data_IF_531282645185
#
_entry.id   IF_531282645185
#
_cell.length_a   1.000
_cell.length_b   1.000
_cell.length_c   1.000
_cell.angle_alpha   90.00
_cell.angle_beta   90.00
_cell.angle_gamma   90.00
#
_symmetry.space_group_name_H-M   'P 1'
#
loop_
_entity.id
_entity.type
_entity.pdbx_description
1 polymer ?
#
# COMPACT_ATOMS: atom_id res chain seq x y z
N UNK A 1 -24.43 -55.44 65.66
CA UNK A 1 -25.03 -54.09 66.11
C UNK A 1 -23.80 -53.82 67.12
N UNK A 2 -23.69 -51.92 66.92
CA UNK A 2 -24.41 -51.19 65.86
C UNK A 2 -23.83 -50.66 64.64
N UNK A 3 -24.51 -49.75 63.81
CA UNK A 3 -25.04 -48.55 63.71
C UNK A 3 -25.06 -47.63 64.25
N UNK A 4 -25.02 -46.44 63.50
CA UNK A 4 -25.03 -45.74 62.06
C UNK A 4 -24.23 -44.09 61.88
N UNK A 5 -23.98 -43.55 60.44
CA UNK A 5 -24.90 -43.79 59.16
C UNK A 5 -25.03 -42.00 58.67
N UNK A 6 -25.34 -42.08 57.50
CA UNK A 6 -25.12 -41.04 56.43
C UNK A 6 -24.72 -39.84 56.30
N UNK A 7 -24.31 -39.22 55.07
CA UNK A 7 -24.32 -37.97 55.24
C UNK A 7 -23.14 -37.36 54.06
N UNK A 8 -23.16 -37.09 52.71
CA UNK A 8 -22.22 -36.88 51.94
C UNK A 8 -22.54 -35.20 51.29
N UNK A 9 -21.76 -34.60 51.44
CA UNK A 9 -21.70 -32.99 51.28
C UNK A 9 -20.80 -33.08 50.37
N UNK A 10 -21.19 -32.69 48.76
CA UNK A 10 -20.12 -31.68 48.35
C UNK A 10 -20.97 -30.41 47.55
N UNK A 11 -20.42 -29.18 47.91
CA UNK A 11 -20.39 -28.14 47.58
C UNK A 11 -20.08 -27.71 46.12
N UNK A 12 -21.18 -27.14 45.50
CA UNK A 12 -21.36 -26.49 44.28
C UNK A 12 -20.73 -25.11 43.88
N UNK A 13 -20.36 -24.75 43.19
CA UNK A 13 -20.30 -23.11 43.11
C UNK A 13 -20.95 -22.02 42.43
N UNK A 14 -21.41 -20.98 42.77
CA UNK A 14 -22.24 -20.27 42.53
C UNK A 14 -22.44 -19.24 40.97
N UNK A 15 -23.34 -19.10 40.83
CA UNK A 15 -23.83 -18.49 39.21
C UNK A 15 -24.05 -17.09 39.98
N UNK A 16 -24.05 -15.53 38.90
CA UNK A 16 -24.62 -14.57 39.44
C UNK A 16 -26.23 -14.58 38.67
N UNK A 17 -27.44 -13.37 39.19
CA UNK A 17 -28.64 -14.23 39.57
C UNK A 17 -29.05 -13.52 37.37
N UNK A 18 -30.78 -13.99 37.37
CA UNK A 18 -31.47 -13.46 36.70
C UNK A 18 -32.54 -11.69 36.84
N UNK A 19 -32.65 -10.68 36.36
CA UNK A 19 -33.95 -9.71 37.23
C UNK A 19 -35.29 -10.46 36.92
N UNK A 20 -36.19 -9.84 37.86
CA UNK A 20 -37.31 -10.25 38.79
C UNK A 20 -38.36 -10.08 37.75
N UNK A 21 -39.37 -10.48 37.44
CA UNK A 21 -40.81 -10.22 36.94
C UNK A 21 -41.88 -9.51 37.63
N UNK A 22 -42.27 -8.36 37.66
CA UNK A 22 -43.93 -8.45 38.39
C UNK A 22 -45.29 -8.09 37.70
N UNK A 23 -45.90 -9.07 37.49
CA UNK A 23 -47.56 -8.98 37.35
C UNK A 23 -48.15 -8.47 36.60
N UNK A 24 -49.03 -8.98 35.51
CA UNK A 24 -49.82 -8.38 34.71
C UNK A 24 -51.51 -7.81 35.75
N UNK A 25 -52.21 -7.29 35.56
CA UNK A 25 -53.48 -7.56 35.28
C UNK A 25 -54.33 -6.86 34.33
N UNK A 26 -55.59 -7.21 33.49
CA UNK A 26 -56.79 -6.64 32.48
C UNK A 26 -55.72 -6.13 31.38
N UNK A 27 -56.17 -6.28 30.20
CA UNK A 27 -57.24 -7.73 29.79
C UNK A 27 -58.81 -6.84 28.83
N UNK A 28 -58.57 -6.78 27.58
CA UNK A 28 -59.38 -7.05 26.49
C UNK A 28 -58.76 -6.61 25.08
N UNK A 29 -58.63 -8.05 24.68
CA UNK A 29 -59.05 -8.32 22.95
C UNK A 29 -59.35 -7.06 21.89
N UNK A 30 -58.11 -7.73 20.96
CA UNK A 30 -58.61 -7.59 19.73
C UNK A 30 -58.65 -6.42 18.77
N UNK A 31 -58.25 -5.76 17.78
CA UNK A 31 -58.35 -6.50 16.19
C UNK A 31 -57.11 -6.28 15.71
N UNK A 32 -56.87 -7.16 14.34
CA UNK A 32 -55.99 -6.81 13.05
C UNK A 32 -56.33 -6.02 12.53
N UNK A 33 -55.57 -4.74 11.60
CA UNK A 33 -55.46 -4.32 10.43
C UNK A 33 -54.04 -3.84 9.67
N UNK A 34 -54.09 -3.89 7.99
CA UNK A 34 -52.87 -3.75 8.19
C UNK A 34 -52.29 -2.01 7.53
N UNK A 35 -50.99 -1.42 7.54
CA UNK A 35 -50.72 -0.54 7.11
C UNK A 35 -51.19 -0.22 5.99
N UNK A 36 -52.12 0.82 5.61
CA UNK A 36 -51.74 1.70 4.17
C UNK A 36 -51.16 2.67 4.38
N UNK A 37 -50.80 3.97 3.51
CA UNK A 37 -49.96 4.53 3.16
C UNK A 37 -50.22 6.19 3.63
N UNK A 38 -49.23 6.39 4.59
CA UNK A 38 -48.82 7.46 5.49
C UNK A 38 -48.48 8.70 4.28
N UNK A 39 -49.20 9.50 3.54
CA UNK A 39 -48.40 10.38 3.38
C UNK A 39 -48.21 11.86 3.83
N UNK A 40 -46.96 12.16 4.22
CA UNK A 40 -46.71 13.07 4.89
C UNK A 40 -46.79 14.49 4.23
N UNK A 41 -48.07 15.25 4.07
CA UNK A 41 -47.89 16.32 3.83
C UNK A 41 -47.58 17.68 4.30
N UNK A 42 -45.93 18.22 4.22
CA UNK A 42 -45.33 18.86 4.51
C UNK A 42 -46.47 20.32 3.98
N UNK A 43 -47.16 21.52 5.17
CA UNK A 43 -47.14 22.48 4.78
C UNK A 43 -46.26 23.27 3.56
N UNK A 44 -47.18 23.96 2.65
CA UNK A 44 -45.90 24.88 1.83
C UNK A 44 -45.52 26.54 2.30
N UNK A 45 -46.18 26.61 3.44
CA UNK A 45 -44.86 27.57 4.59
C UNK A 45 -43.98 26.48 4.77
N UNK A 46 -43.55 25.62 5.18
CA UNK A 46 -42.56 24.95 5.89
C UNK A 46 -41.40 24.63 4.71
N UNK A 47 -41.98 24.40 3.14
CA UNK A 47 -41.25 23.98 2.41
C UNK A 47 -40.75 25.51 1.77
N UNK A 48 -41.52 26.61 1.80
CA UNK A 48 -40.86 27.49 1.46
C UNK A 48 -40.20 28.35 2.34
N UNK A 49 -39.99 27.69 3.84
CA UNK A 49 -39.10 28.41 4.75
C UNK A 49 -37.61 27.71 4.43
N UNK A 50 -37.56 26.64 4.61
CA UNK A 50 -36.38 25.66 3.89
C UNK A 50 -35.91 26.20 2.58
N UNK A 51 -36.56 26.15 2.04
CA UNK A 51 -35.95 26.90 0.59
C UNK A 51 -35.33 28.53 0.82
N UNK A 52 -36.00 29.20 1.48
CA UNK A 52 -35.19 30.77 1.90
C UNK A 52 -33.99 30.54 3.10
N UNK A 53 -33.94 29.64 3.85
CA UNK A 53 -33.02 29.01 4.37
C UNK A 53 -31.69 28.84 3.40
N UNK A 54 -31.92 27.60 2.29
CA UNK A 54 -30.92 26.91 1.81
C UNK A 54 -30.63 28.42 0.95
N UNK A 55 -31.31 29.05 0.21
CA UNK A 55 -31.27 29.98 -0.51
C UNK A 55 -29.80 30.90 0.47
N UNK A 56 -30.27 31.34 1.57
CA UNK A 56 -29.35 32.16 2.14
C UNK A 56 -27.77 31.82 2.55
N UNK A 57 -28.25 30.33 2.90
CA UNK A 57 -26.85 29.72 3.16
C UNK A 57 -26.08 29.83 1.80
N UNK A 58 -27.04 29.24 0.81
CA UNK A 58 -26.04 29.53 -1.04
C UNK A 58 -25.86 30.97 -0.82
N UNK A 59 -25.98 31.92 -0.68
CA UNK A 59 -25.42 33.41 -1.06
C UNK A 59 -24.66 33.62 0.18
N UNK A 60 -24.51 33.09 1.56
CA UNK A 60 -23.67 33.19 2.79
C UNK A 60 -22.23 32.34 2.19
N UNK A 61 -22.78 31.40 1.09
CA UNK A 61 -21.01 30.31 0.95
C UNK A 61 -20.46 31.01 -0.78
N UNK A 62 -21.16 31.38 -1.42
CA UNK A 62 -21.28 32.18 -2.41
C UNK A 62 -20.29 33.60 -1.97
N UNK A 63 -21.03 34.50 -0.78
CA UNK A 63 -20.37 35.59 -0.74
C UNK A 63 -18.67 35.14 0.51
N UNK A 64 -18.82 34.03 1.43
CA UNK A 64 -17.60 33.09 1.59
C UNK A 64 -16.37 32.89 0.37
N UNK A 65 -17.40 32.54 -0.60
CA UNK A 65 -16.23 32.22 -1.73
C UNK A 65 -15.67 33.38 -2.11
N UNK A 66 -16.10 34.51 -2.48
CA UNK A 66 -16.07 35.85 -2.99
C UNK A 66 -15.23 36.63 -2.08
N UNK A 67 -14.89 36.77 -0.81
CA UNK A 67 -14.25 37.54 -0.09
C UNK A 67 -13.25 36.67 0.54
N UNK A 68 -13.30 35.03 1.01
CA UNK A 68 -11.93 34.54 0.75
C UNK A 68 -10.90 34.43 0.21
N UNK A 69 -10.12 35.68 0.49
CA UNK A 69 -9.11 36.01 -0.41
C UNK A 69 -8.15 34.85 0.01
N UNK A 70 -7.62 34.33 -1.34
CA UNK A 70 -6.79 32.83 -1.14
C UNK A 70 -5.71 33.61 -0.34
N UNK A 71 -5.27 32.82 1.28
CA UNK A 71 -4.56 32.88 1.79
C UNK A 71 -3.27 32.46 0.49
N UNK A 72 -1.87 33.86 0.49
CA UNK A 72 -1.00 33.04 0.06
C UNK A 72 -0.57 31.80 -0.22
N UNK A 73 -0.79 30.44 -0.98
CA UNK A 73 -0.26 29.57 -1.33
C UNK A 73 0.68 29.63 -2.61
N UNK A 74 2.14 29.69 -2.23
CA UNK A 74 3.24 30.10 -2.64
C UNK A 74 2.93 29.01 -3.94
N UNK A 75 2.75 29.67 -5.54
CA UNK A 75 2.45 28.46 -6.33
C UNK A 75 3.55 27.58 -6.15
N UNK A 76 3.02 25.97 -6.43
CA UNK A 76 4.36 24.83 -6.33
C UNK A 76 5.23 25.85 -7.41
N UNK A 77 6.42 25.91 -7.11
CA UNK A 77 7.52 26.15 -8.32
C UNK A 77 7.26 25.36 -9.26
N UNK A 78 7.23 26.28 -10.52
CA UNK A 78 7.16 25.58 -11.86
C UNK A 78 7.81 25.14 -11.95
N UNK A 79 7.41 23.51 -12.88
CA UNK A 79 8.20 21.91 -13.16
C UNK A 79 9.51 23.03 -13.35
N UNK A 80 9.69 23.85 -14.62
CA UNK A 80 11.45 24.22 -14.68
C UNK A 80 12.24 24.90 -13.75
N UNK A 81 11.47 24.85 -12.19
CA UNK A 81 12.46 25.59 -10.92
C UNK A 81 12.91 24.44 -10.62
N UNK A 82 12.10 22.91 -10.23
CA UNK A 82 12.80 22.20 -10.16
C UNK A 82 13.81 21.45 -10.56
N UNK A 83 14.25 21.70 -12.28
CA UNK A 83 15.48 21.16 -13.06
C UNK A 83 16.63 22.18 -12.41
N UNK A 84 16.52 23.06 -12.45
CA UNK A 84 18.32 24.21 -11.92
C UNK A 84 18.55 23.95 -10.61
N UNK A 85 18.25 22.92 -9.68
CA UNK A 85 19.15 22.50 -8.45
C UNK A 85 19.77 20.86 -8.31
N UNK A 86 20.89 21.05 -8.86
CA UNK A 86 21.93 19.49 -9.47
C UNK A 86 22.79 19.57 -8.45
N UNK A 87 23.80 18.55 -7.80
CA UNK A 87 24.78 18.25 -7.57
C UNK A 87 25.55 17.58 -8.61
N UNK A 88 27.26 17.64 -8.64
CA UNK A 88 27.99 17.23 -9.06
C UNK A 88 28.69 15.74 -8.68
N UNK A 89 28.22 15.23 -7.67
CA UNK A 89 28.63 13.95 -6.87
C UNK A 89 27.51 13.53 -6.08
N UNK A 90 27.50 12.57 -5.96
CA UNK A 90 25.88 11.71 -5.51
C UNK A 90 26.02 11.88 -3.77
N UNK A 91 24.95 11.59 -3.50
CA UNK A 91 24.73 11.57 -1.65
C UNK A 91 25.51 10.73 -0.73
N UNK A 92 26.11 9.86 -1.83
CA UNK A 92 27.11 9.21 -1.09
C UNK A 92 28.44 10.12 -0.74
N UNK A 93 29.09 10.42 -2.06
CA UNK A 93 29.92 11.13 -2.30
C UNK A 93 30.13 12.93 -0.98
N UNK A 94 28.79 13.04 -1.16
CA UNK A 94 28.65 14.64 -0.65
C UNK A 94 28.63 14.08 0.98
N UNK A 95 28.54 12.59 1.28
CA UNK A 95 28.73 12.29 3.39
C UNK A 95 27.18 12.45 3.53
N UNK A 96 25.84 12.94 2.77
CA UNK A 96 24.43 12.74 3.25
C UNK A 96 23.97 11.60 3.83
N UNK A 97 24.15 10.80 3.45
CA UNK A 97 23.66 9.50 3.82
C UNK A 97 24.48 9.54 5.65
N UNK A 98 23.82 9.82 6.52
CA UNK A 98 24.21 9.47 7.65
C UNK A 98 22.69 9.30 9.13
N UNK A 99 22.75 8.25 10.01
CA UNK A 99 22.26 8.07 11.23
C UNK A 99 22.16 9.47 11.78
N UNK A 100 22.98 9.80 12.24
CA UNK A 100 23.44 11.06 13.45
C UNK A 100 23.68 12.07 12.77
N UNK A 101 23.28 13.05 13.52
CA UNK A 101 23.74 14.80 13.11
C UNK A 101 23.02 15.31 11.30
N UNK A 102 22.00 14.38 11.09
CA UNK A 102 20.96 14.48 10.34
C UNK A 102 20.23 15.95 10.94
N UNK A 103 20.27 17.63 10.06
CA UNK A 103 19.34 18.78 10.61
C UNK A 103 18.51 18.78 9.80
N UNK A 104 17.43 19.41 10.63
CA UNK A 104 16.23 20.21 8.89
C UNK A 104 16.72 21.11 8.28
N UNK A 105 17.50 22.14 8.20
CA UNK A 105 18.42 22.47 7.31
C UNK A 105 19.16 21.85 6.41
N UNK A 106 20.06 20.95 6.53
CA UNK A 106 20.49 19.89 5.84
C UNK A 106 19.20 19.38 4.72
N UNK A 107 18.29 19.10 5.11
CA UNK A 107 17.65 18.07 4.57
C UNK A 107 16.96 19.85 3.36
N UNK A 108 16.41 20.21 3.74
CA UNK A 108 15.73 21.73 3.60
C UNK A 108 16.88 22.52 2.08
N UNK A 109 18.13 21.82 2.48
CA UNK A 109 18.91 22.87 1.75
C UNK A 109 19.66 21.68 0.30
N UNK A 110 19.36 20.27 0.81
CA UNK A 110 20.03 19.33 0.06
C UNK A 110 18.96 18.12 -0.83
N UNK A 111 17.25 18.38 0.15
CA UNK A 111 16.54 17.28 -0.54
C UNK A 111 16.14 17.77 -2.62
N UNK A 112 16.36 18.97 -2.53
CA UNK A 112 16.38 19.43 -4.35
C UNK A 112 17.47 18.88 -4.98
N UNK A 113 18.41 18.61 -4.52
CA UNK A 113 19.99 18.89 -5.37
C UNK A 113 20.26 17.32 -5.89
N UNK A 114 19.71 16.67 -6.54
CA UNK A 114 20.17 15.18 -6.91
C UNK A 114 21.22 15.51 -7.76
N UNK A 115 22.04 14.40 -8.33
CA UNK A 115 23.09 14.40 -9.31
C UNK A 115 22.72 14.27 -10.63
N UNK A 116 23.35 15.08 -10.90
CA UNK A 116 23.63 15.23 -12.89
C UNK A 116 23.80 13.91 -13.18
N UNK A 117 24.98 13.11 -12.86
CA UNK A 117 24.52 11.65 -13.54
C UNK A 117 23.34 11.27 -12.92
N UNK A 118 21.97 11.31 -13.59
CA UNK A 118 20.71 10.38 -13.51
C UNK A 118 20.52 8.93 -14.08
N UNK A 119 21.90 8.56 -15.22
CA UNK A 119 22.34 7.44 -15.70
C UNK A 119 22.85 6.13 -14.66
N UNK A 120 23.15 6.37 -13.62
CA UNK A 120 23.80 5.63 -12.58
C UNK A 120 23.05 4.45 -11.78
N UNK A 121 23.39 3.57 -11.83
CA UNK A 121 23.06 2.58 -10.82
C UNK A 121 23.69 2.70 -9.59
N UNK A 122 23.57 2.76 -7.72
CA UNK A 122 24.00 2.15 -6.86
C UNK A 122 23.41 0.81 -6.72
N UNK A 123 21.96 0.75 -6.50
CA UNK A 123 21.53 -0.45 -6.67
C UNK A 123 21.42 -1.25 -7.58
N UNK A 124 21.93 -2.55 -7.64
CA UNK A 124 21.92 -3.27 -8.96
C UNK A 124 21.00 -4.35 -9.12
N UNK A 125 20.26 -4.54 -8.21
CA UNK A 125 19.09 -5.65 -8.81
C UNK A 125 17.88 -4.58 -9.58
N UNK A 126 16.36 -5.58 -9.20
CA UNK A 126 15.27 -5.10 -9.79
C UNK A 126 14.90 -4.33 -9.61
N UNK A 127 14.35 -2.68 -9.83
CA UNK A 127 13.76 -1.89 -8.99
C UNK A 127 11.96 -1.57 -9.88
N UNK A 128 11.27 -2.17 -9.24
CA UNK A 128 9.84 -1.74 -9.69
C UNK A 128 9.25 0.18 -8.67
N UNK A 129 8.97 0.94 -10.03
CA UNK A 129 8.76 2.20 -9.41
C UNK A 129 7.11 2.53 -9.63
N UNK A 130 6.34 2.08 -8.91
CA UNK A 130 4.82 3.01 -9.16
C UNK A 130 5.10 4.70 -9.30
N UNK A 131 4.14 4.82 -10.43
CA UNK A 131 3.56 6.36 -10.46
C UNK A 131 1.80 6.36 -10.51
N UNK A 132 1.68 7.56 -10.01
CA UNK A 132 -0.38 7.48 -9.77
C UNK A 132 -0.54 8.87 -10.98
N UNK A 133 -1.84 8.62 -10.79
CA UNK A 133 -2.62 10.37 -11.91
C UNK A 133 -2.27 11.10 -10.73
N UNK A 134 -2.95 11.04 -9.74
CA UNK A 134 -2.76 11.81 -8.85
C UNK A 134 -1.35 12.45 -8.17
N UNK A 135 -0.60 11.94 -8.25
CA UNK A 135 1.19 12.40 -7.90
C UNK A 135 1.60 12.81 -9.16
N UNK A 136 1.49 13.62 -10.26
CA UNK A 136 1.69 14.01 -11.59
C UNK A 136 3.46 14.14 -11.64
N UNK A 137 4.09 14.32 -10.37
CA UNK A 137 5.59 14.92 -10.29
C UNK A 137 6.20 13.29 -10.72
N UNK A 138 5.41 11.93 -10.48
CA UNK A 138 5.53 10.69 -10.00
C UNK A 138 6.52 10.44 -12.12
N UNK A 139 5.24 10.89 -13.17
CA UNK A 139 5.60 10.55 -14.15
C UNK A 139 6.92 11.78 -15.36
N UNK A 140 7.04 12.89 -14.19
CA UNK A 140 8.20 13.13 -14.48
C UNK A 140 10.12 12.79 -13.94
N UNK A 141 9.26 12.17 -12.33
CA UNK A 141 10.29 11.29 -11.86
C UNK A 141 10.85 10.54 -12.77
N UNK A 142 10.05 9.09 -13.55
CA UNK A 142 9.98 8.29 -14.14
C UNK A 142 10.48 8.23 -15.56
N UNK A 143 10.89 9.88 -16.30
CA UNK A 143 11.53 10.38 -17.16
C UNK A 143 12.69 10.38 -17.02
N UNK A 144 12.86 11.45 -15.94
CA UNK A 144 14.85 11.97 -15.30
C UNK A 144 15.05 10.82 -15.13
N UNK A 145 14.97 10.00 -14.00
CA UNK A 145 15.44 8.72 -13.54
C UNK A 145 15.50 7.53 -14.25
N UNK A 146 14.52 7.52 -15.55
CA UNK A 146 14.44 5.92 -15.95
C UNK A 146 15.69 4.89 -16.01
N UNK A 147 16.76 4.85 -16.21
CA UNK A 147 17.86 4.41 -16.16
C UNK A 147 18.12 3.52 -14.49
N UNK A 148 17.42 3.91 -13.58
CA UNK A 148 17.83 3.39 -12.38
C UNK A 148 16.57 2.20 -12.00
N UNK A 149 15.39 2.30 -12.93
CA UNK A 149 14.19 1.42 -12.62
C UNK A 149 14.80 0.16 -13.94
N UNK A 150 14.15 -0.96 -12.90
CA UNK A 150 14.18 -1.96 -14.52
C UNK A 150 12.61 -2.23 -14.81
N UNK A 151 11.59 -1.46 -13.98
CA UNK A 151 10.00 -1.79 -14.34
C UNK A 151 9.72 -0.15 -13.97
N UNK A 152 8.48 0.30 -14.60
CA UNK A 152 7.56 1.39 -13.94
C UNK A 152 6.13 0.91 -14.31
N UNK A 153 5.50 0.83 -13.22
CA UNK A 153 3.93 0.30 -13.15
C UNK A 153 3.19 1.91 -12.95
N UNK A 154 2.59 2.36 -13.68
CA UNK A 154 1.56 3.08 -14.09
C UNK A 154 0.38 2.85 -13.48
N UNK A 155 -0.29 3.08 -12.44
CA UNK A 155 -1.80 2.98 -11.55
C UNK A 155 -2.73 3.00 -12.60
N UNK A 156 -3.37 3.00 -13.66
CA UNK A 156 -4.00 3.12 -14.28
C UNK A 156 -5.80 2.75 -14.36
N UNK A 157 -5.36 1.09 -14.06
CA UNK A 157 -6.34 0.09 -14.78
C UNK A 157 -6.85 -0.91 -13.53
N UNK A 158 -8.45 -0.79 -13.98
CA UNK A 158 -8.94 -1.31 -13.08
C UNK A 158 -9.75 -2.69 -13.84
N UNK A 159 -10.03 -3.73 -13.35
CA UNK A 159 -11.15 -4.92 -14.00
C UNK A 159 -12.16 -5.02 -13.37
N UNK A 160 -12.98 -4.27 -13.47
CA UNK A 160 -14.51 -4.58 -12.44
C UNK A 160 -15.60 -5.27 -13.21
N UNK A 161 -16.73 -5.36 -12.21
CA UNK A 161 -17.77 -6.00 -12.92
C UNK A 161 -18.66 -4.75 -12.76
N UNK A 162 -19.80 -4.74 -13.17
CA UNK A 162 -21.17 -4.73 -13.27
C UNK A 162 -22.43 -5.08 -13.52
N UNK A 163 -23.60 -4.65 -14.29
CA UNK A 163 -24.95 -4.93 -14.60
C UNK A 163 -24.54 -5.37 -16.06
N UNK A 164 -23.46 -4.97 -17.09
CA UNK A 164 -23.51 -5.75 -18.36
C UNK A 164 -22.46 -6.40 -18.56
N UNK A 165 -21.42 -7.09 -17.57
CA UNK A 165 -20.46 -7.55 -17.51
C UNK A 165 -18.80 -7.56 -16.63
N UNK A 166 -17.78 -8.18 -17.08
CA UNK A 166 -16.69 -7.62 -17.03
C UNK A 166 -16.16 -6.64 -17.70
N UNK A 167 -15.08 -5.63 -17.41
CA UNK A 167 -14.74 -4.50 -17.67
C UNK A 167 -13.36 -4.08 -17.34
N UNK A 168 -12.63 -3.78 -18.55
CA UNK A 168 -11.22 -3.18 -17.73
C UNK A 168 -11.18 -1.40 -17.98
N UNK A 169 -11.00 -0.88 -17.02
CA UNK A 169 -11.65 0.81 -17.22
C UNK A 169 -10.12 1.42 -16.67
N UNK A 170 -9.68 2.57 -17.45
CA UNK A 170 -8.54 3.38 -17.02
C UNK A 170 -7.63 3.16 -18.38
N UNK A 171 -7.78 2.98 -19.45
CA UNK A 171 -7.10 3.28 -20.57
C UNK A 171 -7.29 4.60 -21.21
N UNK A 172 -8.30 5.04 -20.79
CA UNK A 172 -7.88 6.56 -21.45
C UNK A 172 -6.60 7.73 -20.25
N UNK A 173 -6.57 7.25 -19.15
CA UNK A 173 -5.01 7.75 -18.53
C UNK A 173 -4.06 7.40 -19.36
N UNK A 174 -4.02 6.36 -20.57
CA UNK A 174 -2.45 6.33 -21.20
C UNK A 174 -1.93 6.95 -21.68
N UNK A 175 -0.67 7.52 -21.27
CA UNK A 175 -0.04 8.17 -21.75
C UNK A 175 0.93 7.59 -23.12
N UNK A 176 0.77 7.61 -24.35
CA UNK A 176 1.47 7.28 -25.14
C UNK A 176 3.11 7.96 -25.44
N UNK A 177 2.67 8.89 -25.34
CA UNK A 177 4.23 9.95 -25.85
C UNK A 177 4.75 9.53 -24.05
N UNK A 178 4.49 9.60 -23.51
CA UNK A 178 5.06 9.36 -21.68
C UNK A 178 5.61 8.27 -22.18
N UNK A 179 4.70 7.14 -22.03
CA UNK A 179 5.48 5.73 -22.29
C UNK A 179 6.56 5.78 -23.36
N UNK A 180 6.55 6.42 -24.62
CA UNK A 180 7.71 6.62 -25.40
C UNK A 180 9.01 7.45 -24.87
N UNK A 181 9.23 8.67 -24.05
CA UNK A 181 9.37 9.39 -23.38
C UNK A 181 10.15 8.55 -22.16
N UNK A 182 9.84 7.60 -21.45
CA UNK A 182 10.18 6.76 -20.49
C UNK A 182 11.04 5.64 -21.10
N UNK A 183 10.42 4.77 -22.28
CA UNK A 183 11.30 4.13 -22.37
C UNK A 183 12.94 4.14 -23.55
N UNK A 184 12.97 5.58 -23.96
CA UNK A 184 14.00 5.73 -24.69
C UNK A 184 15.60 5.41 -23.67
N UNK A 185 15.69 4.69 -24.53
CA UNK A 185 16.82 3.68 -23.97
C UNK A 185 16.86 2.66 -23.73
N UNK A 186 16.02 2.52 -24.19
CA UNK A 186 15.34 0.29 -23.97
C UNK A 186 14.99 0.04 -22.88
N UNK A 187 15.03 0.85 -21.72
CA UNK A 187 14.46 0.62 -20.29
C UNK A 187 14.19 1.64 -19.99
N UNK A 188 13.15 1.64 -18.71
CA UNK A 188 12.35 0.44 -18.14
C UNK A 188 11.42 -0.54 -18.91
N UNK A 189 11.02 -1.47 -18.53
CA UNK A 189 9.99 -2.03 -19.28
C UNK A 189 8.69 -1.25 -18.15
N UNK A 190 7.43 -1.25 -19.13
CA UNK A 190 6.22 -0.59 -18.36
C UNK A 190 5.26 -1.56 -18.80
N UNK A 191 4.67 -1.56 -17.35
CA UNK A 191 3.97 -3.03 -16.17
C UNK A 191 3.23 -2.23 -15.67
N UNK A 192 1.70 -1.53 -16.42
CA UNK A 192 0.00 -1.05 -15.51
C UNK A 192 0.11 -1.71 -14.51
N UNK A 193 -0.41 -1.51 -13.20
CA UNK A 193 -0.95 -1.64 -12.17
C UNK A 193 -2.64 -2.05 -12.78
N UNK A 194 -3.19 -3.61 -12.53
CA UNK A 194 -4.41 -3.54 -12.72
C UNK A 194 -4.89 -4.04 -11.67
N UNK A 195 -5.83 -3.62 -11.27
CA UNK A 195 -6.46 -4.05 -9.47
C UNK A 195 -8.17 -4.74 -10.39
N UNK A 196 -8.22 -5.85 -9.31
CA UNK A 196 -9.47 -6.20 -9.41
C UNK A 196 -10.31 -6.14 -8.42
N UNK A 197 -11.04 -4.90 -8.88
CA UNK A 197 -12.00 -4.33 -8.03
C UNK A 197 -13.45 -4.65 -8.45
N UNK A 198 -14.22 -5.47 -7.77
CA UNK A 198 -15.56 -6.05 -6.98
C UNK A 198 -15.64 -7.39 -6.83
N UNK A 199 -16.83 -7.81 -6.17
CA UNK A 199 -16.76 -9.65 -5.91
C UNK A 199 -16.58 -10.11 -6.73
N UNK A 200 -14.86 -11.27 -6.19
CA UNK A 200 -14.60 -11.92 -7.46
C UNK A 200 -15.14 -12.95 -7.95
N UNK A 201 -16.46 -13.46 -6.68
CA UNK A 201 -17.01 -14.99 -7.03
C UNK A 201 -16.89 -15.66 -8.38
N UNK A 202 -18.43 -14.64 -9.05
CA UNK A 202 -18.54 -15.20 -10.62
C UNK A 202 -17.42 -15.22 -11.84
N UNK A 203 -16.02 -14.48 -11.50
CA UNK A 203 -14.86 -14.14 -12.19
C UNK A 203 -14.21 -15.74 -11.68
N UNK A 204 -14.46 -16.01 -10.17
CA UNK A 204 -13.22 -17.14 -10.62
C UNK A 204 -13.93 -18.71 -10.52
N UNK A 205 -15.06 -18.39 -10.30
CA UNK A 205 -15.92 -20.12 -10.75
C UNK A 205 -16.62 -20.32 -11.63
N UNK A 206 -16.99 -19.20 -12.32
CA UNK A 206 -16.87 -19.45 -13.87
C UNK A 206 -16.05 -19.66 -14.80
N UNK A 207 -16.15 -20.38 -15.89
CA UNK A 207 -15.00 -20.62 -17.09
C UNK A 207 -15.66 -19.38 -17.79
N UNK A 208 -16.02 -19.10 -18.24
CA UNK A 208 -16.44 -17.99 -19.54
C UNK A 208 -15.85 -16.79 -18.79
N UNK A 209 -16.56 -16.27 -17.52
CA UNK A 209 -15.75 -15.07 -16.71
C UNK A 209 -14.63 -15.07 -16.48
N UNK A 210 -14.18 -16.12 -16.20
CA UNK A 210 -12.14 -16.47 -15.92
C UNK A 210 -11.65 -16.25 -17.07
N UNK A 211 -12.73 -16.47 -18.50
CA UNK A 211 -11.43 -16.37 -19.38
C UNK A 211 -11.62 -14.48 -20.16
N UNK A 212 -12.84 -14.29 -20.04
CA UNK A 212 -13.23 -12.80 -19.98
C UNK A 212 -12.54 -12.12 -19.76
N UNK A 213 -12.04 -12.37 -18.32
CA UNK A 213 -10.84 -11.65 -17.46
C UNK A 213 -9.32 -11.45 -17.80
N UNK A 214 -9.40 -12.89 -18.46
CA UNK A 214 -7.58 -13.14 -18.87
C UNK A 214 -7.69 -12.29 -20.06
N UNK A 215 -8.73 -12.67 -20.78
CA UNK A 215 -8.62 -11.81 -22.58
C UNK A 215 -8.65 -10.47 -22.30
N UNK A 216 -9.26 -9.72 -21.48
CA UNK A 216 -9.66 -8.08 -21.13
C UNK A 216 -7.66 -8.11 -20.88
N UNK A 217 -7.26 -8.65 -19.87
CA UNK A 217 -6.27 -7.82 -19.81
C UNK A 217 -5.04 -8.07 -20.66
N UNK A 218 -4.89 -9.67 -21.39
CA UNK A 218 -3.72 -9.65 -21.85
C UNK A 218 -4.15 -8.87 -23.95
N UNK A 219 -5.63 -8.87 -23.93
CA UNK A 219 -5.69 -8.04 -25.44
C UNK A 219 -4.95 -6.41 -25.02
N UNK A 220 -5.50 -5.95 -24.11
CA UNK A 220 -4.67 -4.47 -23.92
C UNK A 220 -3.30 -4.53 -23.23
N UNK A 221 -2.91 -5.72 -23.21
CA UNK A 221 -1.28 -5.43 -22.79
C UNK A 221 -0.36 -5.48 -24.38
N UNK A 222 -1.26 -6.37 -25.32
CA UNK A 222 -1.04 -6.11 -26.39
C UNK A 222 -1.14 -5.24 -27.53
N UNK A 223 -2.70 -4.80 -27.35
CA UNK A 223 -3.18 -3.23 -27.71
C UNK A 223 -2.26 -2.13 -27.41
N UNK A 224 -2.02 -2.21 -26.25
CA UNK A 224 -1.25 -0.52 -25.60
C UNK A 224 0.22 -1.14 -25.87
N UNK A 225 0.75 -2.00 -25.93
CA UNK A 225 2.26 -2.60 -26.33
C UNK A 225 2.90 -2.43 -24.33
N UNK A 226 2.15 -2.60 -23.79
CA UNK A 226 3.21 -3.18 -22.66
C UNK A 226 3.80 -4.07 -22.83
N UNK A 227 4.80 -4.38 -21.44
CA UNK A 227 5.67 -5.12 -21.40
C UNK A 227 5.38 -6.30 -20.21
N UNK A 228 3.53 -6.39 -19.89
CA UNK A 228 3.36 -6.96 -18.78
C UNK A 228 2.49 -6.16 -18.13
N UNK A 229 2.59 -7.05 -16.67
CA UNK A 229 1.04 -6.05 -15.94
C UNK A 229 1.81 -6.17 -14.45
N UNK A 230 1.31 -5.20 -13.32
CA UNK A 230 1.15 -6.02 -11.78
C UNK A 230 -0.02 -5.86 -11.66
N UNK A 231 -0.47 -6.83 -11.18
CA UNK A 231 -1.76 -7.30 -10.51
C UNK A 231 -1.86 -7.40 -9.53
N UNK A 232 -3.07 -6.24 -9.03
CA UNK A 232 -3.44 -6.19 -7.61
C UNK A 232 -5.17 -6.83 -6.96
N UNK A 233 -4.55 -7.91 -6.23
CA UNK A 233 -5.83 -9.02 -6.32
C UNK A 233 -5.98 -9.19 -4.88
N UNK A 234 -4.97 -9.53 -4.44
CA UNK A 234 -5.11 -10.22 -2.81
C UNK A 234 -5.24 -9.39 -1.86
N UNK A 235 -5.08 -8.32 -1.99
CA UNK A 235 -5.50 -7.35 -0.61
C UNK A 235 -7.37 -7.32 -0.69
N UNK A 236 -8.09 -7.10 -1.75
CA UNK A 236 -9.15 -7.08 -1.97
C UNK A 236 -9.91 -8.32 -1.85
N UNK A 237 -9.47 -9.05 -1.94
CA UNK A 237 -9.89 -10.93 -1.84
C UNK A 237 -9.99 -10.64 -0.48
N UNK A 238 -8.68 -10.24 0.63
CA UNK A 238 -9.08 -10.63 1.77
C UNK A 238 -10.12 -9.60 2.53
N UNK A 239 -9.76 -8.41 1.86
CA UNK A 239 -11.23 -7.30 2.66
C UNK A 239 -12.97 -8.16 1.93
N UNK A 240 -13.13 -9.01 0.73
CA UNK A 240 -14.26 -9.84 0.38
C UNK A 240 -14.83 -10.86 1.27
N UNK A 241 -13.19 -11.19 2.40
CA UNK A 241 -12.98 -12.62 2.72
C UNK A 241 -13.32 -13.99 2.13
N UNK A 242 -12.98 -13.54 0.74
CA UNK A 242 -12.83 -14.66 0.04
C UNK A 242 -12.20 -15.85 0.36
N UNK A 243 -10.72 -15.29 1.09
CA UNK A 243 -9.60 -16.28 0.81
C UNK A 243 -9.52 -17.49 2.13
N UNK A 244 -11.10 -17.16 3.00
CA UNK A 244 -11.51 -17.62 4.21
C UNK A 244 -12.08 -19.27 3.15
N UNK A 245 -12.63 -18.96 2.55
CA UNK A 245 -13.28 -20.44 1.87
C UNK A 245 -11.80 -20.96 0.59
N UNK A 246 -11.68 -22.65 0.99
CA UNK A 246 -10.26 -22.95 0.74
C UNK A 246 -10.24 -23.05 -0.69
N UNK A 247 -11.77 -23.56 -1.34
CA UNK A 247 -11.84 -23.70 -2.51
C UNK A 247 -11.73 -22.59 -3.40
N UNK A 248 -12.73 -21.06 -3.12
CA UNK A 248 -12.25 -19.80 -3.53
C UNK A 248 -11.06 -19.42 -3.65
N UNK A 249 -10.25 -19.79 -2.11
CA UNK A 249 -9.18 -19.52 -2.42
C UNK A 249 -7.88 -20.39 -3.42
N UNK A 250 -8.01 -21.14 -3.49
CA UNK A 250 -7.59 -22.34 -4.76
C UNK A 250 -8.05 -21.72 -6.05
N UNK A 251 -9.42 -21.35 -6.33
CA UNK A 251 -9.61 -20.61 -7.71
C UNK A 251 -8.75 -19.46 -7.61
N UNK A 252 -8.38 -18.82 -6.58
CA UNK A 252 -8.01 -17.50 -6.65
C UNK A 252 -7.08 -17.44 -7.28
N UNK A 253 -5.78 -18.72 -6.83
CA UNK A 253 -4.14 -18.78 -7.14
C UNK A 253 -4.57 -19.38 -8.53
N UNK A 254 -5.42 -20.47 -9.31
CA UNK A 254 -5.61 -20.94 -10.08
C UNK A 254 -5.67 -20.20 -11.09
N UNK A 255 -6.76 -18.46 -10.90
CA UNK A 255 -6.71 -17.55 -12.24
C UNK A 255 -5.68 -16.89 -11.95
N UNK A 256 -4.62 -16.41 -11.25
CA UNK A 256 -3.14 -16.18 -11.24
C UNK A 256 -2.29 -16.80 -11.94
N UNK A 257 -2.35 -17.63 -11.55
CA UNK A 257 -1.89 -19.13 -12.49
C UNK A 257 -1.88 -19.31 -14.09
N UNK A 258 -3.27 -19.20 -13.87
CA UNK A 258 -3.83 -19.25 -15.81
C UNK A 258 -3.40 -17.78 -16.34
N UNK A 259 -3.50 -16.71 -15.68
CA UNK A 259 -3.09 -14.92 -16.30
C UNK A 259 -1.27 -14.91 -16.47
N UNK A 260 -0.85 -15.84 -15.82
CA UNK A 260 0.43 -15.83 -16.27
C UNK A 260 0.90 -16.47 -17.18
N UNK A 261 0.28 -17.66 -17.65
CA UNK A 261 0.45 -18.92 -18.08
C UNK A 261 0.13 -18.29 -19.88
N UNK A 262 -1.17 -17.25 -20.11
CA UNK A 262 -1.51 -16.85 -21.00
C UNK A 262 -0.69 -15.50 -21.23
N UNK A 263 -0.24 -14.49 -20.55
CA UNK A 263 0.93 -13.65 -20.34
C UNK A 263 2.14 -14.18 -21.14
N UNK A 264 2.40 -15.62 -20.67
CA UNK A 264 3.97 -15.90 -20.86
C UNK A 264 3.56 -16.82 -22.59
N UNK A 265 2.62 -16.90 -22.87
CA UNK A 265 2.31 -17.77 -24.56
C UNK A 265 1.60 -16.59 -25.27
N UNK A 266 0.86 -15.36 -25.08
CA UNK A 266 0.29 -14.47 -25.87
C UNK A 266 1.53 -14.01 -26.99
N UNK A 267 1.60 -13.97 -28.02
CA UNK A 267 2.34 -13.32 -28.89
C UNK A 267 1.94 -12.16 -29.60
N UNK A 268 3.18 -11.56 -29.83
CA UNK A 268 3.31 -9.77 -29.84
C UNK A 268 3.88 -9.53 -31.11
N UNK A 269 3.78 -9.20 -32.56
CA UNK A 269 4.20 -8.80 -33.54
C UNK A 269 5.28 -7.64 -33.24
N UNK A 270 5.81 -7.29 -32.39
CA UNK A 270 7.23 -6.43 -32.29
C UNK A 270 7.61 -6.95 -30.86
N UNK A 271 7.63 -8.09 -30.52
CA UNK A 271 8.17 -8.54 -29.45
C UNK A 271 9.24 -9.83 -30.08
N UNK A 272 10.51 -9.65 -29.56
CA UNK A 272 11.22 -10.83 -30.16
C UNK A 272 11.07 -12.73 -29.53
N UNK A 273 11.41 -13.92 -30.67
CA UNK A 273 11.29 -14.40 -30.15
C UNK A 273 12.15 -14.86 -28.74
N UNK A 274 11.28 -14.65 -27.47
CA UNK A 274 11.80 -15.06 -26.34
C UNK A 274 11.42 -13.92 -25.06
N UNK A 275 10.51 -13.03 -25.69
CA UNK A 275 9.94 -11.96 -25.01
C UNK A 275 9.06 -12.05 -24.40
N UNK A 276 8.74 -12.55 -22.63
CA UNK A 276 7.54 -13.03 -22.63
C UNK A 276 6.75 -11.98 -22.14
N UNK A 277 5.52 -11.65 -21.83
CA UNK A 277 5.15 -10.66 -21.22
C UNK A 277 5.18 -10.96 -19.57
N UNK A 278 5.39 -9.85 -18.88
CA UNK A 278 5.78 -10.34 -17.25
C UNK A 278 4.26 -9.60 -16.40
N UNK A 279 3.95 -10.82 -15.61
CA UNK A 279 3.33 -11.15 -13.87
C UNK A 279 3.63 -10.84 -13.35
N UNK A 280 3.82 -9.17 -12.44
CA UNK A 280 3.66 -9.35 -11.15
C UNK A 280 2.82 -9.40 -10.54
N UNK A 281 2.96 -9.82 -9.59
CA UNK A 281 1.64 -10.27 -8.27
C UNK A 281 2.18 -9.32 -7.01
N UNK A 282 1.11 -7.94 -6.92
CA UNK A 282 0.77 -7.82 -5.04
C UNK A 282 0.91 -8.75 -4.23
N UNK A 283 1.81 -8.98 -3.09
CA UNK A 283 1.31 -9.73 -1.83
C UNK A 283 1.73 -8.58 -0.22
N UNK A 284 0.52 -8.87 0.39
CA UNK A 284 0.66 -8.64 1.52
C UNK A 284 2.00 -9.08 2.42
N UNK A 285 2.21 -8.02 3.47
CA UNK A 285 3.61 -8.93 4.08
C UNK A 285 2.53 -9.58 5.10
N UNK A 286 3.30 -11.27 5.36
CA UNK A 286 2.69 -12.17 6.34
C UNK A 286 2.21 -11.85 7.57
N UNK A 287 0.98 -12.17 7.99
CA UNK A 287 0.03 -11.51 9.10
C UNK A 287 0.88 -12.22 10.71
N UNK A 288 1.96 -13.12 10.08
CA UNK A 288 2.61 -13.50 11.98
C UNK A 288 1.90 -14.90 11.97
N UNK A 289 0.72 -15.11 11.59
CA UNK A 289 0.08 -16.42 11.99
C UNK A 289 -0.43 -17.20 10.98
N UNK A 290 0.37 -18.84 11.33
CA UNK A 290 0.63 -19.40 9.93
C UNK A 290 -0.58 -20.25 9.31
N UNK A 291 -1.76 -20.02 10.37
CA UNK A 291 -2.76 -20.56 9.91
C UNK A 291 -4.14 -19.32 9.51
N UNK A 292 -3.90 -17.90 9.43
CA UNK A 292 -4.61 -17.33 8.90
C UNK A 292 -4.60 -17.48 7.71
N UNK A 293 -6.22 -17.89 6.97
CA UNK A 293 -6.25 -18.07 5.12
C UNK A 293 -5.94 -16.71 4.54
N UNK A 294 -6.22 -15.94 5.16
CA UNK A 294 -5.71 -14.40 4.24
C UNK A 294 -4.37 -14.30 4.42
N UNK A 295 -3.50 -14.95 4.55
CA UNK A 295 -2.16 -14.55 4.35
C UNK A 295 -1.49 -15.07 3.31
N UNK A 296 -0.86 -14.45 2.55
CA UNK A 296 -0.01 -15.31 1.56
C UNK A 296 1.51 -15.47 1.73
N UNK A 297 1.34 -17.52 1.20
CA UNK A 297 2.48 -17.99 2.28
C UNK A 297 3.22 -18.24 1.19
N UNK A 298 4.72 -19.17 1.44
CA UNK A 298 5.61 -19.57 1.02
C UNK A 298 5.31 -20.98 0.18
N UNK A 299 4.23 -21.29 0.19
CA UNK A 299 3.56 -22.57 -0.48
C UNK A 299 2.68 -21.69 -1.35
N UNK A 300 2.19 -20.94 -1.52
CA UNK A 300 1.14 -19.63 -2.82
C UNK A 300 2.66 -19.52 -3.68
N UNK A 301 3.86 -18.86 -3.14
CA UNK A 301 5.17 -18.34 -3.57
C UNK A 301 5.67 -20.00 -4.39
N UNK A 302 5.40 -20.97 -4.22
CA UNK A 302 6.12 -21.89 -4.90
C UNK A 302 5.13 -22.36 -6.10
N UNK A 303 3.60 -22.50 -5.70
CA UNK A 303 2.70 -22.62 -6.84
C UNK A 303 2.47 -21.76 -8.06
N UNK A 304 2.81 -20.22 -7.90
CA UNK A 304 2.87 -19.28 -8.57
C UNK A 304 4.44 -19.21 -9.61
N UNK A 305 5.65 -20.13 -9.07
CA UNK A 305 7.04 -19.32 -9.09
C UNK A 305 7.23 -19.34 -10.68
N UNK A 306 6.16 -20.41 -11.33
CA UNK A 306 6.50 -21.17 -12.77
C UNK A 306 5.92 -19.86 -13.69
N UNK A 307 4.62 -19.21 -13.13
CA UNK A 307 3.40 -18.49 -13.90
C UNK A 307 4.09 -17.07 -13.40
N UNK A 308 4.35 -16.44 -12.40
CA UNK A 308 4.77 -15.28 -11.76
C UNK A 308 5.96 -14.66 -11.56
N UNK A 309 6.67 -13.35 -12.39
CA UNK A 309 8.09 -13.28 -12.55
C UNK A 309 8.25 -12.39 -11.79
N UNK A 310 7.61 -12.09 -10.99
CA UNK A 310 8.21 -11.36 -9.70
C UNK A 310 6.95 -10.74 -8.79
N UNK A 311 6.99 -10.46 -7.26
CA UNK A 311 6.23 -10.56 -6.19
C UNK A 311 6.47 -8.91 -5.55
N UNK A 312 5.84 -8.12 -5.38
CA UNK A 312 5.75 -6.76 -5.07
C UNK A 312 5.07 -6.87 -3.72
N UNK A 313 6.26 -6.97 -2.52
CA UNK A 313 5.89 -7.33 -1.29
C UNK A 313 5.70 -6.08 -0.34
N UNK A 314 4.83 -5.63 -0.16
CA UNK A 314 4.32 -4.35 0.55
C UNK A 314 4.46 -4.67 1.99
N UNK A 315 6.09 -4.12 2.02
CA UNK A 315 6.78 -3.92 3.71
C UNK A 315 6.66 -2.63 3.97
N UNK A 316 5.28 -1.55 3.73
CA UNK A 316 5.69 -0.73 4.12
C UNK A 316 3.83 -0.82 4.94
N UNK A 317 3.30 0.76 5.61
CA UNK A 317 2.11 0.55 6.56
C UNK A 317 1.95 -0.33 7.60
N UNK A 318 3.08 -0.18 8.33
CA UNK A 318 3.07 -1.20 9.55
C UNK A 318 2.51 -0.34 10.34
N UNK A 319 2.82 0.97 10.95
CA UNK A 319 1.77 1.75 11.72
C UNK A 319 0.72 2.15 10.93
N UNK A 320 0.09 2.11 11.56
CA UNK A 320 -1.35 3.44 11.12
C UNK A 320 -1.51 4.10 12.39
N UNK A 321 -3.02 5.34 11.81
CA UNK A 321 -3.61 6.51 12.56
C UNK A 321 -4.14 5.61 14.17
N UNK A 322 -4.61 5.04 14.29
CA UNK A 322 -4.67 3.66 15.72
C UNK A 322 -3.28 3.34 16.24
N UNK A 323 -2.33 3.45 15.98
CA UNK A 323 -1.40 2.87 16.39
C UNK A 323 -0.25 3.44 15.68
N UNK A 324 0.14 5.06 16.11
CA UNK A 324 1.30 5.84 15.64
C UNK A 324 2.73 4.89 15.87
N UNK A 325 3.27 5.13 15.03
CA UNK A 325 4.83 4.55 14.96
C UNK A 325 5.51 4.62 13.82
N UNK A 326 6.55 3.97 13.49
CA UNK A 326 7.35 3.69 12.07
C UNK A 326 6.98 3.43 10.49
N UNK A 327 7.04 3.34 9.79
CA UNK A 327 6.33 3.37 8.22
C UNK A 327 6.32 1.88 8.25
N UNK A 328 7.52 1.16 8.44
CA UNK A 328 8.09 -0.20 7.95
C UNK A 328 9.65 -0.62 8.79
N UNK A 329 9.56 -0.54 10.12
CA UNK A 329 10.53 -1.84 10.98
C UNK A 329 11.39 -2.42 10.01
N UNK A 330 12.78 -2.14 9.94
CA UNK A 330 13.73 -2.95 9.34
C UNK A 330 14.00 -4.36 9.27
N UNK A 331 13.56 -4.48 11.33
CA UNK A 331 13.73 -5.76 11.67
C UNK A 331 12.16 -6.51 11.41
N UNK A 332 11.57 -5.64 11.21
CA UNK A 332 9.83 -6.33 10.53
C UNK A 332 9.99 -6.86 9.28
N UNK A 333 10.78 -6.43 8.04
CA UNK A 333 10.77 -6.20 6.83
C UNK A 333 11.90 -7.74 6.53
N UNK A 334 13.00 -7.99 7.36
CA UNK A 334 13.46 -8.73 7.51
C UNK A 334 12.84 -10.59 8.35
N UNK A 335 11.21 -10.03 8.67
CA UNK A 335 11.25 -11.44 8.88
C UNK A 335 9.73 -11.61 8.14
N UNK A 336 9.64 -10.56 7.58
CA UNK A 336 8.47 -10.99 6.31
C UNK A 336 9.19 -11.61 5.08
N UNK A 337 10.97 -11.12 4.78
CA UNK A 337 11.30 -12.02 3.80
C UNK A 337 11.44 -13.36 4.39
N UNK A 338 12.21 -13.49 5.66
CA UNK A 338 12.55 -14.59 6.25
C UNK A 338 11.58 -15.98 6.31
N UNK A 339 9.98 -15.48 6.78
CA UNK A 339 9.04 -15.93 6.58
C UNK A 339 8.37 -16.60 5.18
N UNK A 340 8.40 -15.83 4.05
CA UNK A 340 7.96 -16.00 2.85
C UNK A 340 8.73 -16.51 2.03
N UNK A 341 10.23 -16.62 1.96
CA UNK A 341 11.15 -17.30 1.47
C UNK A 341 11.81 -18.33 1.55
N UNK A 342 11.50 -19.29 0.60
CA UNK A 342 11.20 -20.79 0.79
C UNK A 342 12.91 -21.01 0.90
N UNK A 343 13.35 -22.07 2.14
CA UNK A 343 14.57 -22.78 2.23
C UNK A 343 14.81 -23.71 1.00
N UNK A 344 15.97 -23.45 0.66
CA UNK A 344 16.66 -24.90 -0.17
C UNK A 344 16.20 -26.68 0.37
N UNK A 345 16.76 -27.37 -0.26
CA UNK A 345 16.42 -28.71 0.32
C UNK A 345 17.62 -28.48 1.00
N UNK A 346 18.03 -28.68 2.56
CA UNK A 346 18.49 -28.69 3.19
C UNK A 346 18.64 -30.19 3.51
N UNK A 347 19.75 -30.94 4.37
CA UNK A 347 19.44 -32.25 4.69
C UNK A 347 18.36 -32.44 5.47
N UNK A 348 17.63 -33.33 5.15
CA UNK A 348 16.29 -33.86 5.81
C UNK A 348 16.64 -34.61 7.55
N UNK A 349 16.86 -34.47 8.67
CA UNK A 349 17.33 -34.76 9.81
C UNK A 349 17.24 -33.68 10.86
N UNK A 350 17.67 -32.48 10.17
CA UNK A 350 18.39 -31.31 11.38
C UNK A 350 16.84 -30.63 11.46
N UNK A 351 16.09 -30.93 12.78
CA UNK A 351 15.06 -30.20 13.36
C UNK A 351 15.82 -28.83 13.72
N UNK A 352 14.92 -28.10 12.51
CA UNK A 352 15.58 -26.39 12.66
C UNK A 352 15.00 -25.71 13.60
N UNK A 353 15.24 -25.61 14.85
CA UNK A 353 14.96 -24.91 16.07
C UNK A 353 14.21 -23.34 15.42
N UNK A 354 12.99 -23.17 14.60
CA UNK A 354 12.09 -22.02 14.73
C UNK A 354 12.57 -20.88 15.19
N UNK A 355 13.12 -20.79 16.13
CA UNK A 355 13.74 -19.47 16.98
C UNK A 355 14.55 -19.05 17.07
N UNK A 356 15.83 -20.04 16.29
CA UNK A 356 17.32 -19.59 16.39
C UNK A 356 17.43 -19.21 14.68
N UNK A 357 16.50 -19.40 14.24
CA UNK A 357 16.49 -19.39 12.39
C UNK A 357 15.72 -17.83 12.17
N UNK A 358 14.52 -17.37 13.17
CA UNK A 358 14.22 -16.38 13.78
C UNK A 358 14.80 -15.05 13.67
N UNK A 359 16.17 -15.36 14.71
CA UNK A 359 17.40 -14.24 15.23
C UNK A 359 18.52 -14.56 14.30
N UNK A 360 18.81 -15.20 13.29
CA UNK A 360 19.76 -14.74 12.45
C UNK A 360 19.35 -14.89 10.85
N UNK A 361 18.19 -14.74 10.78
CA UNK A 361 17.49 -14.83 9.57
C UNK A 361 17.83 -15.62 8.49
N UNK A 362 19.24 -16.69 8.30
CA UNK A 362 19.17 -17.60 7.63
C UNK A 362 19.08 -17.11 6.52
N UNK A 363 19.56 -16.46 5.63
CA UNK A 363 19.58 -15.81 4.25
C UNK A 363 20.00 -17.14 3.40
N UNK A 364 21.28 -17.81 3.78
CA UNK A 364 22.28 -18.52 3.47
C UNK A 364 21.64 -19.73 2.60
N UNK A 365 20.34 -19.81 3.31
CA UNK A 365 19.58 -21.41 2.88
C UNK A 365 18.13 -20.95 1.73
N UNK A 366 18.00 -19.74 1.38
CA UNK A 366 17.01 -19.57 0.93
C UNK A 366 17.14 -19.66 -0.72
N UNK A 367 16.06 -19.94 -1.31
CA UNK A 367 16.17 -20.43 -3.26
C UNK A 367 16.48 -19.32 -3.72
N UNK A 368 17.86 -18.94 -4.31
CA UNK A 368 18.37 -17.61 -4.70
C UNK A 368 17.43 -16.89 -5.90
N UNK A 369 16.58 -18.13 -7.49
CA UNK A 369 15.61 -17.98 -7.49
C UNK A 369 14.67 -16.90 -7.18
N UNK A 370 13.39 -17.79 -6.19
CA UNK A 370 12.65 -16.74 -5.15
C UNK A 370 13.45 -15.93 -4.72
N UNK A 371 14.17 -15.37 -4.34
CA UNK A 371 14.78 -14.44 -3.51
C UNK A 371 14.67 -13.54 -4.94
N UNK A 372 15.40 -13.88 -6.67
CA UNK A 372 15.34 -12.73 -6.96
C UNK A 372 14.09 -12.15 -8.00
N UNK A 373 13.02 -13.04 -7.73
CA UNK A 373 11.56 -12.95 -7.92
C UNK A 373 11.30 -11.88 -7.29
N UNK A 374 11.55 -11.73 -5.85
CA UNK A 374 10.88 -11.16 -4.65
C UNK A 374 11.62 -9.27 -5.30
N UNK A 375 10.38 -8.92 -4.65
CA UNK A 375 10.51 -7.41 -4.48
C UNK A 375 10.19 -6.68 -2.78
N UNK A 376 11.45 -6.54 -2.53
CA UNK A 376 10.44 -5.51 -0.92
C UNK A 376 9.99 -4.17 -1.26
N UNK A 377 8.85 -4.20 -0.76
CA UNK A 377 8.49 -2.57 -0.97
C UNK A 377 9.28 -1.34 -0.21
N UNK A 378 9.04 -0.42 -0.56
CA UNK A 378 9.62 0.75 -0.14
C UNK A 378 9.17 2.11 -0.29
N UNK A 379 8.51 2.79 1.12
CA UNK A 379 7.82 3.77 0.69
C UNK A 379 8.23 5.12 0.43
N UNK A 380 8.06 6.11 -0.21
CA UNK A 380 8.91 7.08 -0.33
C UNK A 380 7.41 8.35 0.21
N UNK A 381 6.58 8.44 0.48
CA UNK A 381 5.65 8.95 1.24
C UNK A 381 6.67 8.31 3.16
N UNK A 382 5.54 9.43 4.05
CA UNK A 382 5.88 9.28 5.94
C UNK A 382 4.72 9.37 6.02
N UNK A 383 4.29 9.27 7.31
CA UNK A 383 3.02 9.47 8.07
C UNK A 383 3.71 10.66 8.71
N UNK A 384 2.33 11.80 9.32
CA UNK A 384 1.62 12.67 10.34
C UNK A 384 0.96 12.03 11.34
N UNK A 385 1.40 11.85 12.43
CA UNK A 385 0.68 11.34 13.50
C UNK A 385 0.16 11.87 14.39
N UNK A 386 -1.21 12.39 14.57
CA UNK A 386 -1.58 13.32 15.81
C UNK A 386 -1.66 12.26 17.13
N UNK A 387 -1.12 12.62 18.26
CA UNK A 387 -0.72 11.69 19.55
C UNK A 387 -2.49 11.91 19.96
N UNK A 388 -2.88 10.45 20.75
CA UNK A 388 -2.30 9.04 20.71
C UNK A 388 -2.78 8.90 19.53
N UNK A 389 -4.18 9.49 18.73
CA UNK A 389 -4.09 9.01 17.87
C UNK A 389 -5.23 9.89 16.41
N UNK A 390 -4.51 9.24 15.62
CA UNK A 390 -5.04 10.41 14.38
C UNK A 390 -4.09 10.59 13.49
N UNK A 391 -3.90 11.52 12.49
CA UNK A 391 -3.47 12.02 11.56
C UNK A 391 -3.37 10.53 9.93
N UNK A 392 -2.08 11.15 9.92
CA UNK A 392 -2.33 10.24 8.26
C UNK A 392 -0.67 9.98 7.33
N UNK A 393 -1.16 9.95 6.42
CA UNK A 393 0.19 10.19 5.37
C UNK A 393 0.64 11.31 4.32
N UNK A 394 1.67 11.47 4.55
CA UNK A 394 1.77 12.81 4.16
C UNK A 394 3.27 12.59 2.65
N UNK A 395 3.28 13.66 1.76
CA UNK A 395 4.16 13.57 0.82
C UNK A 395 5.59 14.48 1.19
N UNK A 396 6.22 14.74 0.28
CA UNK A 396 7.55 15.21 0.09
C UNK A 396 7.45 16.48 0.91
N UNK A 397 6.55 17.65 0.17
CA UNK A 397 6.13 19.06 0.04
C UNK A 397 5.87 19.26 1.14
N UNK A 398 5.04 18.26 1.80
CA UNK A 398 4.07 18.25 2.78
C UNK A 398 5.31 17.65 4.12
N UNK A 399 6.34 17.46 4.14
CA UNK A 399 7.53 16.93 4.69
C UNK A 399 8.07 18.14 4.65
N UNK A 400 8.59 19.10 3.56
CA UNK A 400 9.46 19.91 3.68
C UNK A 400 8.63 21.38 4.46
N UNK A 401 7.52 21.27 4.16
CA UNK A 401 7.27 22.55 4.70
C UNK A 401 6.76 22.18 6.75
N UNK A 402 6.86 20.79 7.18
CA UNK A 402 6.84 20.78 7.99
C UNK A 402 8.18 20.64 9.14
N UNK A 403 8.83 20.69 8.30
CA UNK A 403 10.21 20.73 8.61
C UNK A 403 10.82 22.20 8.35
N UNK A 404 10.22 22.97 7.37
CA UNK A 404 10.51 24.38 7.81
C UNK A 404 10.06 25.33 8.52
N UNK A 405 8.31 25.16 8.80
CA UNK A 405 8.00 25.54 9.70
C UNK A 405 8.00 25.13 11.12
N UNK A 406 8.48 23.74 12.01
CA UNK A 406 8.48 23.36 13.21
C UNK A 406 10.18 23.51 13.90
N UNK A 407 10.86 23.50 12.17
CA UNK A 407 12.55 23.69 12.84
C UNK A 407 13.14 22.44 13.70
N UNK A 408 12.58 21.19 13.61
CA UNK A 408 12.32 20.33 14.19
C UNK A 408 13.96 19.34 14.64
N UNK A 409 14.09 19.23 15.91
CA UNK A 409 15.58 17.60 15.54
C UNK A 409 15.10 16.46 15.19
N UNK A 410 15.66 15.79 14.27
CA UNK A 410 15.60 14.77 13.78
C UNK A 410 16.08 14.03 13.74
N UNK A 411 14.85 13.01 14.60
CA UNK A 411 15.87 11.63 15.61
C UNK A 411 15.95 10.18 15.02
N UNK A 412 16.79 9.69 14.93
CA UNK A 412 17.16 8.23 14.47
C UNK A 412 17.01 7.18 15.17
N UNK A 413 16.09 6.33 15.24
CA UNK A 413 15.11 5.51 16.09
C UNK A 413 15.72 3.80 15.16
N UNK A 414 17.18 3.65 15.97
CA UNK A 414 17.76 2.29 16.11
C UNK A 414 16.55 1.01 15.56
N UNK A 415 15.73 0.83 16.59
CA UNK A 415 14.98 -0.28 16.64
C UNK A 415 13.91 -0.31 15.34
N UNK A 416 13.50 0.73 14.38
CA UNK A 416 12.66 0.71 13.37
C UNK A 416 13.97 1.04 12.18
N UNK A 417 15.13 1.63 12.15
CA UNK A 417 15.88 2.07 11.26
C UNK A 417 15.17 3.58 10.44
N UNK A 418 14.75 4.57 11.30
CA UNK A 418 13.78 5.19 10.48
C UNK A 418 14.60 6.67 11.37
N UNK A 419 14.29 7.78 10.56
CA UNK A 419 13.93 8.79 11.57
C UNK A 419 12.70 9.41 11.46
N UNK A 420 12.69 10.49 13.09
CA UNK A 420 11.19 11.06 13.34
C UNK A 420 11.52 12.23 14.03
N UNK A 421 10.81 12.61 13.72
CA UNK A 421 10.76 14.13 14.77
C UNK A 421 9.42 14.33 15.64
N UNK A 422 8.90 15.12 16.29
CA UNK A 422 7.76 15.66 16.82
C UNK A 422 7.59 16.96 16.81
N UNK A 423 6.41 17.76 17.05
CA UNK A 423 6.29 18.97 17.32
C UNK A 423 4.65 19.14 18.07
N UNK A 424 4.50 20.27 18.48
CA UNK A 424 3.15 20.61 19.22
C UNK A 424 2.71 21.46 17.99
N UNK A 425 1.20 21.73 17.83
CA UNK A 425 0.36 22.40 17.21
C UNK A 425 -0.78 22.85 17.99
N UNK A 426 -1.28 23.82 17.86
CA UNK A 426 -2.62 24.71 18.75
C UNK A 426 -3.82 24.24 17.78
N UNK A 427 -5.03 23.75 18.27
CA UNK A 427 -6.03 23.46 18.03
C UNK A 427 -6.61 24.31 17.75
N UNK A 428 -7.21 25.31 16.19
CA UNK A 428 -7.81 26.10 15.56
C UNK A 428 -9.30 26.38 16.31
N UNK A 429 -9.81 25.48 17.12
CA UNK A 429 -11.45 25.16 17.31
C UNK A 429 -11.11 25.37 18.71
N UNK A 430 -9.97 24.94 19.93
CA UNK A 430 -10.05 24.97 21.19
C UNK A 430 -8.75 25.50 21.59
N UNK A 431 -9.54 27.14 22.02
CA UNK A 431 -8.14 27.98 22.64
C UNK A 431 -7.04 27.14 23.73
N UNK A 432 -5.71 27.30 23.70
CA UNK A 432 -4.82 26.68 24.93
C UNK A 432 -5.15 25.39 24.97
N UNK A 433 -5.64 24.25 23.73
CA UNK A 433 -5.60 22.76 23.40
C UNK A 433 -4.16 22.68 22.69
N UNK A 434 -3.17 21.78 22.77
CA UNK A 434 -2.04 21.49 22.24
C UNK A 434 -2.14 20.13 21.48
N UNK A 435 -2.26 19.47 20.22
CA UNK A 435 -2.35 18.16 19.77
C UNK A 435 -0.11 18.30 19.58
N UNK A 436 -0.01 17.19 20.32
CA UNK A 436 1.51 16.46 19.95
C UNK A 436 1.32 15.89 18.99
N UNK A 437 2.47 15.73 18.01
CA UNK A 437 2.23 15.25 16.55
C UNK A 437 3.62 14.71 16.57
N UNK A 438 3.90 13.14 15.75
CA UNK A 438 4.60 12.42 15.63
C UNK A 438 5.09 12.22 13.88
N UNK A 439 6.13 12.97 13.64
CA UNK A 439 6.55 12.49 11.82
C UNK A 439 7.50 11.47 11.85
N UNK A 440 7.10 10.22 10.56
CA UNK A 440 7.96 9.32 10.40
C UNK A 440 7.86 9.83 8.91
N UNK A 441 9.33 10.32 8.15
CA UNK A 441 9.23 10.27 6.58
C UNK A 441 10.76 9.71 6.40
N UNK A 442 10.66 9.16 4.89
CA UNK A 442 12.20 8.46 4.63
C UNK A 442 13.38 8.94 4.46
N UNK A 443 14.29 8.73 4.84
CA UNK A 443 15.65 9.79 4.68
C UNK A 443 16.70 9.14 4.29
N UNK A 444 17.69 9.77 2.96
CA UNK A 444 18.73 9.26 2.77
C UNK A 444 19.27 7.79 3.20
N UNK A 445 19.50 8.02 4.68
CA UNK A 445 20.12 6.84 5.44
C UNK A 445 18.79 5.19 5.47
N UNK A 446 18.22 5.98 6.50
CA UNK A 446 16.93 5.14 6.39
C UNK A 446 16.78 3.83 4.90
N UNK A 447 16.65 4.52 3.64
CA UNK A 447 16.34 4.19 2.30
C UNK A 447 17.86 3.05 2.12
N UNK A 448 18.87 3.67 2.12
CA UNK A 448 20.40 3.26 2.09
C UNK A 448 20.43 1.96 3.13
N UNK A 449 20.05 1.91 3.97
CA UNK A 449 19.99 0.64 4.93
C UNK A 449 19.29 -0.38 4.15
N UNK A 450 18.03 -0.04 3.86
CA UNK A 450 17.00 -1.00 3.37
C UNK A 450 17.04 -1.61 1.47
N UNK A 451 17.89 -0.64 1.16
CA UNK A 451 18.58 -0.74 0.02
C UNK A 451 19.51 -2.27 0.13
N UNK A 452 20.63 -1.48 1.28
CA UNK A 452 21.49 -2.81 1.96
C UNK A 452 21.46 -4.00 2.16
N UNK A 453 20.08 -4.05 2.60
CA UNK A 453 19.20 -5.19 3.18
C UNK A 453 18.80 -6.19 2.09
N UNK A 454 18.00 -5.22 1.28
CA UNK A 454 17.42 -5.78 -0.27
C UNK A 454 18.68 -6.38 -0.95
N UNK A 455 19.66 -6.13 -1.14
CA UNK A 455 21.34 -6.47 -1.37
C UNK A 455 21.55 -7.98 -0.44
N UNK A 456 21.72 -8.02 0.68
CA UNK A 456 21.91 -9.04 1.37
C UNK A 456 21.22 -10.09 0.60
N UNK A 457 19.79 -10.04 1.17
CA UNK A 457 18.93 -10.70 1.30
C UNK A 457 18.72 -11.75 -0.81
N UNK A 458 19.38 -10.52 -1.82
CA UNK A 458 19.48 -10.76 -3.02
C UNK A 458 18.16 -10.86 -3.67
N UNK A 459 16.84 -9.95 -3.04
CA UNK A 459 16.02 -9.27 -3.50
C UNK A 459 15.66 -8.04 -3.92
N UNK A 460 15.10 -7.61 -5.44
CA UNK A 460 14.86 -6.55 -5.58
C UNK A 460 13.91 -5.55 -4.60
N UNK A 461 13.68 -4.23 -4.99
CA UNK A 461 12.78 -3.21 -4.51
C UNK A 461 11.47 -3.12 -5.16
N UNK A 462 10.43 -2.60 -4.81
CA UNK A 462 9.14 -1.35 -5.11
C UNK A 462 8.78 -0.67 -4.23
N UNK A 463 9.06 0.49 -5.27
CA UNK A 463 8.82 1.74 -4.59
C UNK A 463 7.39 2.41 -4.84
N UNK A 464 6.59 2.65 -3.63
CA UNK A 464 5.71 3.19 -3.71
C UNK A 464 5.59 4.50 -2.97
N UNK A 465 5.15 6.17 -3.40
CA UNK A 465 5.37 5.87 -5.21
C UNK A 465 6.22 7.16 -5.70
N UNK A 466 6.83 6.88 -7.05
CA UNK A 466 8.15 8.03 -7.17
C UNK A 466 7.72 9.49 -7.30
N UNK A 467 6.34 9.94 -7.36
CA UNK A 467 5.73 11.46 -6.69
C UNK A 467 6.43 11.59 -5.69
N UNK A 468 6.02 10.95 -4.77
CA UNK A 468 5.76 10.76 -3.11
C UNK A 468 7.14 11.36 -2.69
N UNK A 469 8.35 11.23 -3.03
CA UNK A 469 9.97 11.07 -2.84
C UNK A 469 10.29 12.67 -2.76
N UNK A 470 11.42 12.81 -2.03
CA UNK A 470 12.63 13.93 -2.41
C UNK A 470 13.60 13.54 -3.51
N UNK A 471 13.94 14.65 -4.10
CA UNK A 471 14.90 14.45 -5.63
C UNK A 471 16.36 13.86 -5.24
N UNK A 472 16.87 13.98 -4.18
CA UNK A 472 17.80 13.07 -3.69
C UNK A 472 17.67 11.71 -3.30
N UNK A 473 16.17 11.43 -3.41
CA UNK A 473 16.09 9.95 -3.11
C UNK A 473 16.79 8.90 -4.10
N UNK A 474 16.55 9.89 -5.26
CA UNK A 474 17.08 8.69 -6.89
C UNK A 474 18.58 8.76 -6.66
N UNK A 475 19.64 9.26 -5.72
CA UNK A 475 20.55 8.71 -6.31
C UNK A 475 21.10 8.14 -5.22
N UNK A 476 20.63 7.25 -4.62
CA UNK A 476 20.45 5.87 -3.76
C UNK A 476 20.55 5.05 -4.69
N UNK A 477 20.01 5.21 -6.01
CA UNK A 477 19.25 3.88 -6.46
C UNK A 477 20.28 3.65 -7.82
#
# INVERSE_FOLDING_TARGET
MPSQGAGQRRRVAAKPPRPPVRNARGGRNYEQQSPESVKNKLSVSVLLSVTAVCVMLAMLWGVWLLTRRPDALVAPPSVNQLFNVTATASVYDRGLVKAADLSYEAVLKDHPRYWTNTSHRHFKGSVLAYVTPWNGKGYDMAKLFRSKFTHVSPVWYQLKRDNSGLHLHGRHDVDQKWISDVRQGGSPKIVPRVVLEGYPTDMLTKEEEREEAIDAITSEVTKMQFDGIVLEAWSLWRGYRLLQDSNLRQKALEFIKLLGMELHTTKSPKRKSGDLFQLILVIPPPTGTPQDPNSFTTSDMIYLRDSVDGFSLMTYDYSNAYAPGPNAPLAWMRQCLAVLLPKGKGKEGERADARKDLQSYDIASRVPEMASKTLMGINFYGNDYSMPQGGGAIVGHEYISLLAQHKPILTWEEASSEHYFTYSKEESMIKNKKTDHKVYYPSLQSLSTRLEEAKRWGVGISIWEIGQGLEYFFDIL
#
